data_IF_581239284256
#
_entry.id   IF_581239284256
#
_cell.length_a   1.000
_cell.length_b   1.000
_cell.length_c   1.000
_cell.angle_alpha   90.00
_cell.angle_beta   90.00
_cell.angle_gamma   90.00
#
_symmetry.space_group_name_H-M   'P 1'
#
loop_
_entity.id
_entity.type
_entity.pdbx_description
1 polymer ?
#
# COMPACT_ATOMS: atom_id res chain seq x y z
N UNK A 1 -0.72 24.21 6.04
CA UNK A 1 0.24 23.01 5.89
C UNK A 1 1.09 24.12 5.03
N UNK A 2 2.23 23.84 4.80
CA UNK A 2 3.17 24.31 4.43
C UNK A 2 3.35 23.88 2.89
N UNK A 3 3.55 24.56 1.54
CA UNK A 3 3.98 23.75 0.80
C UNK A 3 4.67 22.96 0.36
N UNK A 4 5.70 22.98 1.01
CA UNK A 4 6.98 21.90 1.27
C UNK A 4 6.58 20.69 1.99
N UNK A 5 5.71 20.66 2.81
CA UNK A 5 5.65 19.57 3.63
C UNK A 5 4.24 18.69 2.96
N UNK A 6 3.53 19.86 2.06
CA UNK A 6 2.68 18.55 1.16
C UNK A 6 3.39 18.47 -0.08
N UNK A 7 4.49 19.13 -0.49
CA UNK A 7 5.21 17.98 -1.44
C UNK A 7 5.87 16.56 -1.01
N UNK A 8 6.20 16.70 0.43
CA UNK A 8 7.30 15.59 0.74
C UNK A 8 6.08 14.40 1.05
N UNK A 9 4.58 14.71 1.36
CA UNK A 9 3.46 14.15 1.57
C UNK A 9 3.23 13.16 0.26
N UNK A 10 3.14 13.93 -0.49
CA UNK A 10 2.92 13.66 -2.18
C UNK A 10 4.10 12.40 -2.50
N UNK A 11 4.95 13.06 -2.39
CA UNK A 11 6.46 11.93 -2.90
C UNK A 11 6.26 11.13 -1.95
N UNK A 12 5.98 10.74 -0.88
CA UNK A 12 5.97 9.88 0.24
C UNK A 12 5.09 8.97 -0.29
N UNK A 13 3.71 8.93 -1.02
CA UNK A 13 2.24 8.58 -1.01
C UNK A 13 2.77 8.09 -2.84
N UNK A 14 3.29 8.94 -3.51
CA UNK A 14 3.90 8.01 -4.74
C UNK A 14 4.82 7.33 -5.01
N UNK A 15 5.77 7.05 -3.72
CA UNK A 15 6.50 6.13 -3.23
C UNK A 15 6.07 4.40 -3.01
N UNK A 16 4.99 5.42 -1.85
CA UNK A 16 3.99 4.06 -1.52
C UNK A 16 3.43 3.44 -2.57
N UNK A 17 3.06 4.30 -3.30
CA UNK A 17 2.20 3.29 -4.16
C UNK A 17 3.02 2.66 -5.17
N UNK A 18 4.19 2.65 -5.69
CA UNK A 18 4.71 2.04 -6.89
C UNK A 18 5.83 0.99 -6.19
N UNK A 19 6.15 0.80 -5.12
CA UNK A 19 6.38 -0.13 -3.98
C UNK A 19 5.60 -1.00 -3.97
N UNK A 20 4.78 -0.73 -3.20
CA UNK A 20 3.43 -1.87 -3.26
C UNK A 20 2.82 -2.79 -4.69
N UNK A 21 2.88 -1.80 -5.78
CA UNK A 21 2.38 -2.31 -7.19
C UNK A 21 3.43 -3.25 -7.24
N UNK A 22 4.47 -3.25 -7.36
CA UNK A 22 5.68 -4.13 -7.60
C UNK A 22 5.82 -5.32 -6.35
N UNK A 23 6.23 -5.22 -5.17
CA UNK A 23 5.85 -6.12 -4.45
C UNK A 23 4.55 -7.31 -4.35
N UNK A 24 3.35 -6.93 -4.71
CA UNK A 24 2.35 -7.61 -5.24
C UNK A 24 2.28 -8.29 -6.17
N UNK A 25 2.54 -7.63 -7.26
CA UNK A 25 2.69 -8.13 -8.62
C UNK A 25 4.27 -9.38 -8.93
N UNK A 26 5.34 -9.40 -7.52
CA UNK A 26 5.70 -10.10 -7.38
C UNK A 26 5.59 -11.61 -6.41
N UNK A 27 4.87 -11.13 -5.92
CA UNK A 27 4.15 -12.21 -5.10
C UNK A 27 3.02 -12.80 -5.83
N UNK A 28 2.30 -12.49 -6.87
CA UNK A 28 1.26 -13.13 -8.19
C UNK A 28 2.51 -13.97 -8.58
N UNK A 29 3.14 -13.68 -9.25
CA UNK A 29 3.84 -14.36 -9.90
C UNK A 29 5.02 -15.83 -9.42
N UNK A 30 5.45 -14.94 -8.05
CA UNK A 30 5.85 -16.43 -7.38
C UNK A 30 4.62 -17.41 -6.61
N UNK A 31 3.46 -16.79 -6.61
CA UNK A 31 2.32 -17.82 -6.27
C UNK A 31 1.56 -18.04 -7.06
N UNK A 32 1.67 -18.84 -8.21
CA UNK A 32 0.58 -18.55 -9.33
C UNK A 32 -0.47 -20.16 -8.84
N UNK A 33 -0.62 -20.44 -7.72
CA UNK A 33 -1.54 -20.95 -7.19
C UNK A 33 -2.56 -20.50 -6.33
N UNK A 34 -1.90 -19.24 -5.79
CA UNK A 34 -3.19 -18.20 -5.40
C UNK A 34 -4.50 -18.21 -5.64
N UNK A 35 -5.20 -18.71 -5.37
CA UNK A 35 -7.13 -17.92 -5.89
C UNK A 35 -7.60 -16.76 -5.07
N UNK A 36 -7.35 -17.00 -3.76
CA UNK A 36 -7.90 -15.26 -3.09
C UNK A 36 -6.28 -15.03 -2.64
N UNK A 37 -6.40 -13.32 -2.81
CA UNK A 37 -5.74 -12.80 -2.68
C UNK A 37 -5.97 -11.66 -1.36
N UNK A 38 -5.73 -11.71 0.24
CA UNK A 38 -6.13 -11.22 1.04
C UNK A 38 -4.95 -9.83 0.79
N UNK A 39 -5.35 -8.76 1.10
CA UNK A 39 -4.54 -7.13 0.48
C UNK A 39 -4.75 -6.19 2.11
N UNK A 40 -4.27 -5.60 2.66
CA UNK A 40 -4.53 -5.14 3.94
C UNK A 40 -3.22 -4.05 3.75
N UNK A 41 -3.90 -3.09 3.96
CA UNK A 41 -2.61 -1.62 4.04
C UNK A 41 -3.22 -0.88 5.11
N UNK A 42 -2.46 -0.74 6.48
CA UNK A 42 -2.60 0.35 7.72
C UNK A 42 -2.07 1.24 7.47
N UNK A 43 -2.65 2.63 8.14
CA UNK A 43 -1.84 3.91 8.22
C UNK A 43 -1.59 4.21 9.36
N UNK A 44 -0.62 4.49 9.52
CA UNK A 44 0.14 4.59 11.54
C UNK A 44 1.23 6.19 10.93
N UNK A 45 0.42 7.19 11.67
CA UNK A 45 0.69 8.85 12.21
C UNK A 45 1.49 8.98 13.02
N UNK A 46 2.61 9.39 13.94
CA UNK A 46 2.98 9.60 15.11
C UNK A 46 2.07 8.60 16.24
N UNK A 47 2.43 7.34 15.67
CA UNK A 47 2.21 6.16 16.75
C UNK A 47 0.83 5.66 16.82
N UNK A 48 -0.32 6.69 16.13
CA UNK A 48 -1.53 6.48 16.37
C UNK A 48 -2.15 5.80 15.11
N UNK A 49 -2.69 4.77 14.92
CA UNK A 49 -3.44 4.29 13.86
C UNK A 49 -4.51 5.17 13.40
N UNK A 50 -4.56 5.61 12.17
CA UNK A 50 -5.33 6.59 11.61
C UNK A 50 -6.90 5.94 10.56
N UNK A 51 -5.85 5.05 9.80
CA UNK A 51 -6.91 4.21 8.75
C UNK A 51 -6.12 2.22 8.48
N UNK A 52 -7.34 1.98 8.35
CA UNK A 52 -7.19 0.98 7.57
C UNK A 52 -7.86 0.54 6.41
N UNK A 53 -7.45 -0.39 5.37
CA UNK A 53 -8.30 -0.47 4.12
C UNK A 53 -8.05 -1.92 3.84
N UNK A 54 -8.75 -2.82 4.11
CA UNK A 54 -8.69 -4.52 3.39
C UNK A 54 -9.73 -4.47 2.18
N UNK A 55 -9.17 -5.45 1.59
CA UNK A 55 -9.78 -5.74 0.27
C UNK A 55 -9.40 -7.08 0.24
N UNK A 56 -10.12 -8.10 -0.44
CA UNK A 56 -9.65 -9.92 -1.11
C UNK A 56 -10.48 -9.94 -2.23
N UNK A 57 -9.19 -9.88 -3.46
CA UNK A 57 -9.38 -10.05 -4.63
C UNK A 57 -9.06 -11.83 -5.05
N UNK A 58 -10.40 -11.51 -5.67
CA UNK A 58 -10.64 -13.39 -5.85
C UNK A 58 -10.09 -13.69 -8.01
N UNK A 59 -8.71 -14.14 -8.23
CA UNK A 59 -8.13 -14.34 -9.29
C UNK A 59 -8.98 -14.93 -10.01
#
# INVERSE_FOLDING_TARGET
MDDETQLKVRKFLKRLGISSQQELNQFIENNPDVQDLSIKVSFEINDKHVFEFEDNIKK
#
